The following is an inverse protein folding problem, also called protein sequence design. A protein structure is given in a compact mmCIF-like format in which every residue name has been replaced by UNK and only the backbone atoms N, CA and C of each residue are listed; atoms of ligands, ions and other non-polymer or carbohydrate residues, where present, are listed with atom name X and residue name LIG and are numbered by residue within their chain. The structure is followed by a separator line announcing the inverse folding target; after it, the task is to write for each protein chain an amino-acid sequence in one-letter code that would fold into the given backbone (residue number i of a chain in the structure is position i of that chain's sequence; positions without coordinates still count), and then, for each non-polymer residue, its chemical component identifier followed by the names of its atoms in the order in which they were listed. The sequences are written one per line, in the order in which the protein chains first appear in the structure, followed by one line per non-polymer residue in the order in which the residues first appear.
data_IF_648137791152
#
_entry.id   IF_648137791152
#
_cell.length_a   1.000
_cell.length_b   1.000
_cell.length_c   1.000
_cell.angle_alpha   90.00
_cell.angle_beta   90.00
_cell.angle_gamma   90.00
#
_symmetry.space_group_name_H-M   'P 1'
#
loop_
_entity.id
_entity.type
_entity.pdbx_description
1 polymer ?
#
# COMPACT_ATOMS: atom_id res chain seq x y z
N UNK A 1 20.53 5.48 -13.87
CA UNK A 1 19.63 4.27 -13.03
C UNK A 1 18.69 4.71 -12.70
N UNK A 2 17.45 4.71 -13.46
CA UNK A 2 16.07 5.35 -13.13
C UNK A 2 15.31 4.05 -12.00
N UNK A 3 15.41 4.44 -10.68
CA UNK A 3 14.35 3.36 -10.19
C UNK A 3 12.91 3.88 -10.88
N UNK A 4 12.36 3.03 -11.72
CA UNK A 4 10.98 2.71 -12.23
C UNK A 4 10.61 1.57 -11.35
N UNK A 5 10.03 1.78 -10.24
CA UNK A 5 9.41 0.96 -9.47
C UNK A 5 8.19 -0.28 -10.38
N UNK A 6 8.86 -1.36 -10.97
CA UNK A 6 8.36 -2.27 -11.13
C UNK A 6 7.64 -2.65 -10.03
N UNK A 7 6.16 -2.08 -10.19
CA UNK A 7 5.11 -2.79 -9.75
C UNK A 7 4.35 -4.03 -10.56
N UNK A 8 5.06 -5.16 -10.46
CA UNK A 8 4.59 -6.31 -10.78
C UNK A 8 3.26 -6.90 -10.25
N UNK A 9 2.08 -6.62 -11.09
CA UNK A 9 0.61 -7.13 -10.32
C UNK A 9 0.50 -8.63 -10.97
N UNK A 10 1.59 -9.03 -11.56
CA UNK A 10 1.56 -10.67 -12.34
C UNK A 10 0.50 -11.38 -11.29
N UNK A 11 -0.15 -12.56 -12.30
CA UNK A 11 -1.07 -13.34 -11.51
C UNK A 11 -0.65 -14.57 -10.61
N UNK A 12 0.61 -14.59 -10.92
CA UNK A 12 1.90 -15.23 -9.56
C UNK A 12 1.20 -15.29 -8.26
N UNK A 13 1.02 -13.78 -7.82
CA UNK A 13 0.57 -13.46 -6.75
C UNK A 13 -0.24 -14.02 -5.79
N UNK A 14 -1.40 -14.66 -7.09
CA UNK A 14 -2.62 -14.60 -6.21
C UNK A 14 -2.73 -16.72 -6.07
N UNK A 15 -1.81 -17.42 -6.74
CA UNK A 15 -2.11 -18.79 -6.40
C UNK A 15 -0.40 -19.33 -6.14
N UNK A 16 0.36 -18.66 -4.48
CA UNK A 16 1.24 -19.07 -3.81
C UNK A 16 1.02 -19.84 -3.10
N UNK A 17 1.18 -20.12 -2.02
CA UNK A 17 1.39 -21.03 -0.14
C UNK A 17 1.76 -19.86 0.36
N UNK A 18 3.16 -19.24 -0.06
CA UNK A 18 3.78 -17.97 -0.03
C UNK A 18 2.47 -16.84 0.53
N UNK A 19 1.47 -16.37 -0.60
CA UNK A 19 0.82 -15.54 0.22
C UNK A 19 -0.25 -16.06 1.55
N UNK A 20 -0.17 -17.49 1.80
CA UNK A 20 -0.62 -17.37 3.57
C UNK A 20 0.35 -16.99 4.35
N UNK A 21 1.33 -17.40 4.20
CA UNK A 21 2.45 -17.05 5.06
C UNK A 21 2.92 -15.32 5.25
N UNK A 22 2.89 -14.43 4.37
CA UNK A 22 2.71 -13.19 3.95
C UNK A 22 1.77 -12.42 4.38
N UNK A 23 0.13 -13.19 4.20
CA UNK A 23 -0.86 -12.61 4.75
C UNK A 23 -0.78 -12.70 6.17
N UNK A 24 -0.43 -13.68 7.02
CA UNK A 24 -0.10 -13.83 8.60
C UNK A 24 1.02 -13.09 9.36
N UNK A 25 2.18 -12.48 8.72
CA UNK A 25 2.94 -12.03 8.88
C UNK A 25 2.47 -10.01 8.91
N UNK A 26 1.62 -10.01 7.61
CA UNK A 26 0.93 -9.23 7.79
C UNK A 26 0.17 -8.85 8.75
N UNK A 27 -0.59 -9.76 9.54
CA UNK A 27 -2.08 -9.66 10.24
C UNK A 27 -1.12 -9.52 11.63
N UNK A 28 0.12 -10.32 11.81
CA UNK A 28 0.50 -10.20 13.12
C UNK A 28 1.43 -9.00 13.46
N UNK A 29 1.89 -8.17 12.34
CA UNK A 29 2.44 -7.24 12.62
C UNK A 29 1.64 -5.69 12.91
N UNK A 30 -0.12 -6.48 11.98
CA UNK A 30 -1.24 -5.27 12.34
C UNK A 30 -1.15 -5.73 13.83
N UNK A 31 -1.80 -6.48 14.40
CA UNK A 31 -1.77 -6.38 15.67
C UNK A 31 -0.84 -5.87 16.82
N UNK A 32 0.44 -6.12 16.39
CA UNK A 32 1.19 -5.49 16.96
C UNK A 32 1.24 -3.92 16.77
N UNK A 33 0.80 -3.50 16.11
CA UNK A 33 0.64 -1.82 15.59
C UNK A 33 -0.47 -1.73 16.32
N UNK A 34 -1.54 -2.47 16.58
CA UNK A 34 -2.33 -2.33 17.59
C UNK A 34 -2.40 -2.21 18.94
N UNK A 35 -1.77 -3.33 19.34
CA UNK A 35 -1.52 -3.39 20.63
C UNK A 35 -0.48 -1.99 21.49
N UNK A 36 0.59 -1.48 20.33
CA UNK A 36 1.13 -0.45 20.50
C UNK A 36 0.18 0.57 20.69
N UNK A 37 -0.51 1.05 19.74
CA UNK A 37 -1.39 1.86 19.87
C UNK A 37 -2.38 2.24 21.12
N UNK A 38 -3.03 0.83 21.73
CA UNK A 38 -3.53 0.60 23.14
C UNK A 38 -2.41 1.07 24.18
N UNK A 39 -1.12 0.60 23.94
CA UNK A 39 -0.31 0.95 25.10
C UNK A 39 -0.15 2.08 25.60
N UNK A 40 0.30 3.41 24.14
CA UNK A 40 0.65 4.62 25.10
C UNK A 40 0.15 5.26 23.40
N UNK A 41 -1.06 6.12 23.89
CA UNK A 41 -1.44 7.24 22.51
C UNK A 41 -0.67 8.18 22.81
N UNK A 42 -0.24 8.21 22.93
CA UNK A 42 0.11 10.01 23.96
C UNK A 42 1.16 10.15 23.19
N UNK A 43 2.21 9.02 22.79
CA UNK A 43 3.40 9.09 22.08
C UNK A 43 3.61 9.47 21.02
N UNK A 44 3.95 10.57 20.24
CA UNK A 44 4.02 10.54 18.48
C UNK A 44 5.00 9.42 18.49
N UNK A 45 5.89 8.74 18.94
CA UNK A 45 7.06 7.67 18.26
C UNK A 45 6.02 6.75 18.39
N UNK A 46 5.26 6.21 19.29
CA UNK A 46 4.35 4.69 19.66
C UNK A 46 2.89 4.63 18.26
N UNK A 47 2.88 6.05 18.03
CA UNK A 47 1.71 6.16 17.45
C UNK A 47 2.32 5.66 15.78
N UNK A 48 3.32 7.00 15.36
CA UNK A 48 4.67 6.87 14.21
C UNK A 48 4.39 4.92 13.89
N UNK A 49 5.38 4.12 14.91
CA UNK A 49 5.50 2.74 15.33
C UNK A 49 4.37 1.87 14.86
N UNK A 50 3.02 2.67 15.46
CA UNK A 50 1.63 1.85 15.47
C UNK A 50 0.86 1.85 13.93
N UNK A 51 1.02 3.14 13.12
CA UNK A 51 1.14 3.21 11.93
C UNK A 51 1.45 2.31 10.85
N UNK A 52 2.47 2.55 10.98
CA UNK A 52 3.72 1.97 10.06
C UNK A 52 3.82 0.18 10.05
N UNK A 53 3.27 -0.11 11.41
CA UNK A 53 2.48 -1.70 11.14
C UNK A 53 1.60 -1.88 10.62
N UNK A 54 0.28 -0.60 10.61
CA UNK A 54 -0.58 -0.89 9.89
C UNK A 54 -0.86 -0.67 8.38
N UNK A 55 -0.08 0.31 8.20
CA UNK A 55 0.70 0.61 6.61
C UNK A 55 0.41 -0.49 5.36
N UNK A 56 0.98 -1.84 5.96
CA UNK A 56 0.93 -3.03 5.05
C UNK A 56 -0.82 -3.80 4.77
N UNK A 57 -1.72 -3.56 5.69
CA UNK A 57 -2.75 -3.94 5.98
C UNK A 57 -3.76 -2.67 4.57
N UNK A 58 -3.26 -1.57 5.25
CA UNK A 58 -4.12 -0.30 4.33
C UNK A 58 -3.91 -0.16 2.74
N UNK A 59 -2.07 -0.50 2.38
CA UNK A 59 -1.82 -0.40 1.31
C UNK A 59 -2.99 -1.78 0.47
N UNK A 60 -2.50 -2.77 0.56
CA UNK A 60 -3.49 -4.18 0.50
C UNK A 60 -4.84 -3.57 0.18
N UNK A 61 -5.46 -2.93 1.38
CA UNK A 61 -7.05 -2.43 1.14
C UNK A 61 -7.57 -1.32 0.08
N UNK A 62 -6.55 -0.60 0.02
CA UNK A 62 -6.26 0.56 -1.12
C UNK A 62 -6.10 -0.23 -2.47
N UNK A 63 -5.20 -1.04 -2.60
CA UNK A 63 -5.33 -1.83 -3.82
C UNK A 63 -6.23 -2.45 -4.12
N UNK A 64 -6.88 -3.43 -3.54
CA UNK A 64 -8.00 -4.17 -3.51
C UNK A 64 -9.60 -3.04 -3.76
N UNK A 65 -9.34 -2.21 -3.63
CA UNK A 65 -10.28 -0.83 -3.90
C UNK A 65 -10.42 -0.80 -5.21
N UNK A 66 -8.84 -0.11 -5.60
CA UNK A 66 -8.75 0.87 -7.02
C UNK A 66 -9.09 -0.66 -8.06
N UNK A 67 -8.46 -2.01 -7.61
CA UNK A 67 -8.33 -2.66 -8.25
C UNK A 67 -10.30 -3.20 -8.26
N UNK A 68 -10.67 -3.54 -7.83
CA UNK A 68 -12.38 -3.63 -7.82
C UNK A 68 -12.96 -2.73 -9.06
N UNK A 69 -12.81 -1.33 -9.09
CA UNK A 69 -12.94 0.01 -9.90
C UNK A 69 -12.36 -0.46 -10.87
N UNK A 70 -11.25 -0.81 -11.15
CA UNK A 70 -10.89 -1.23 -12.26
C UNK A 70 -11.52 -2.34 -13.45
N UNK A 71 -11.43 -3.49 -12.55
CA UNK A 71 -12.41 -4.73 -13.07
C UNK A 71 -13.71 -4.25 -13.61
N UNK A 72 -14.54 -3.61 -12.44
CA UNK A 72 -15.47 -2.47 -12.84
C UNK A 72 -15.85 -1.74 -13.81
N UNK A 73 -14.80 -1.32 -14.64
CA UNK A 73 -14.68 -0.28 -15.76
C UNK A 73 -14.25 -0.97 -16.82
N UNK A 74 -13.70 -1.71 -16.76
CA UNK A 74 -12.71 -2.34 -17.95
C UNK A 74 -12.64 -3.73 -18.42
N UNK A 75 -13.26 -4.35 -17.47
CA UNK A 75 -13.80 -5.76 -17.69
C UNK A 75 -12.57 -6.82 -17.91
N UNK A 76 -11.58 -6.43 -17.47
CA UNK A 76 -10.00 -7.38 -17.16
C UNK A 76 -9.14 -7.00 -16.02
N UNK A 77 -8.37 -8.00 -15.84
CA UNK A 77 -7.37 -7.43 -14.58
C UNK A 77 -6.25 -6.34 -15.24
N UNK A 78 -5.93 -5.69 -14.40
CA UNK A 78 -4.65 -4.41 -14.56
C UNK A 78 -3.24 -5.45 -14.92
N UNK A 79 -2.91 -4.81 -16.24
CA UNK A 79 -1.71 -5.83 -16.75
C UNK A 79 -0.26 -5.02 -16.30
N UNK A 80 0.85 -5.25 -15.87
CA UNK A 80 2.16 -5.18 -15.93
C UNK A 80 2.54 -4.35 -16.82
N UNK A 81 2.55 -2.63 -16.76
CA UNK A 81 2.76 -1.80 -17.64
C UNK A 81 3.86 -1.31 -17.71
N UNK A 82 5.41 -1.79 -16.84
CA UNK A 82 6.17 -1.43 -16.10
C UNK A 82 7.66 -1.43 -17.96
N UNK A 83 7.27 -1.82 -17.99
CA UNK A 83 8.30 -2.64 -19.64
C UNK A 83 7.11 -1.92 -20.91
N UNK A 84 6.22 -2.46 -20.93
CA UNK A 84 4.94 -2.62 -22.35
C UNK A 84 4.82 -0.85 -22.35
N UNK A 85 5.19 -0.40 -23.35
CA UNK A 85 4.81 0.59 -24.24
C UNK A 85 3.47 0.97 -25.04
N UNK A 86 2.78 -0.43 -25.29
CA UNK A 86 2.04 -0.15 -26.21
C UNK A 86 0.74 0.57 -25.35
N UNK A 87 0.16 1.37 -26.58
CA UNK A 87 -1.12 2.22 -26.60
C UNK A 87 -2.36 1.50 -26.19
N UNK A 88 -2.59 0.14 -25.71
CA UNK A 88 -3.36 -0.43 -25.76
C UNK A 88 -3.94 -0.73 -24.44
N UNK A 89 -2.60 -0.56 -23.35
CA UNK A 89 -2.58 -0.51 -21.86
C UNK A 89 -2.41 1.12 -21.23
N UNK A 90 -2.95 1.95 -21.63
CA UNK A 90 -2.88 3.19 -21.07
C UNK A 90 -3.91 3.31 -20.06
N UNK A 91 -4.85 2.66 -19.96
CA UNK A 91 -5.81 2.02 -18.49
C UNK A 91 -4.96 1.72 -17.45
N UNK A 92 -4.41 0.97 -17.71
CA UNK A 92 -3.12 0.22 -16.84
C UNK A 92 -2.00 0.62 -16.55
N UNK A 93 -1.56 1.83 -17.14
CA UNK A 93 -0.59 2.82 -16.70
C UNK A 93 -1.09 3.60 -15.85
N UNK A 94 -2.38 4.15 -15.88
CA UNK A 94 -3.58 4.97 -15.08
C UNK A 94 -3.41 4.69 -14.35
N UNK A 95 -4.03 3.22 -13.99
CA UNK A 95 -4.03 2.41 -12.48
C UNK A 95 -3.00 2.39 -11.80
N UNK A 96 -2.08 2.12 -12.02
CA UNK A 96 -0.52 1.74 -11.58
C UNK A 96 -0.06 3.55 -11.09
N UNK A 97 -0.19 4.44 -11.81
CA UNK A 97 -0.11 5.36 -11.44
C UNK A 97 -0.29 6.04 -10.39
N UNK A 98 -2.11 6.10 -10.69
CA UNK A 98 -2.74 6.84 -9.54
C UNK A 98 -2.74 6.02 -8.24
N UNK A 99 -2.16 4.70 -8.30
CA UNK A 99 -2.23 4.20 -6.74
C UNK A 99 -1.12 3.96 -6.55
N UNK A 100 0.29 4.50 -7.22
CA UNK A 100 1.20 5.10 -6.31
C UNK A 100 1.20 6.81 -5.83
N UNK A 101 0.74 7.33 -6.51
CA UNK A 101 0.52 8.48 -6.11
C UNK A 101 -0.64 8.45 -4.39
N UNK A 102 -1.72 8.16 -4.86
CA UNK A 102 -2.07 7.65 -3.56
C UNK A 102 -1.73 7.07 -2.14
N UNK A 103 -0.68 5.80 -2.47
CA UNK A 103 -0.05 5.22 -2.04
C UNK A 103 1.14 6.15 -0.96
N UNK A 104 1.77 7.17 -1.80
CA UNK A 104 2.16 8.34 -1.14
C UNK A 104 1.70 9.13 -0.52
N UNK A 105 0.41 9.82 -0.93
CA UNK A 105 0.30 10.71 -0.67
C UNK A 105 -0.56 9.85 1.10
N UNK A 106 -1.13 9.04 0.98
CA UNK A 106 -1.67 8.31 2.11
C UNK A 106 -0.26 8.56 3.36
N UNK A 107 1.00 8.37 2.93
CA UNK A 107 2.11 7.69 3.79
C UNK A 107 2.45 8.88 4.21
N UNK A 108 2.07 10.02 3.49
CA UNK A 108 2.76 11.34 3.88
C UNK A 108 1.66 11.86 5.20
N UNK A 109 0.34 11.85 4.65
CA UNK A 109 -0.73 12.16 5.68
C UNK A 109 -0.53 11.71 6.69
N UNK A 110 -0.38 10.67 6.34
CA UNK A 110 0.03 9.21 8.41
C UNK A 110 1.76 10.12 8.41
N UNK A 111 2.66 10.33 8.05
CA UNK A 111 3.73 10.82 8.79
C UNK A 111 3.48 12.35 9.38
N UNK A 112 2.74 13.16 8.56
CA UNK A 112 2.87 15.04 8.56
C UNK A 112 2.43 15.09 9.79
N UNK A 113 1.77 14.26 10.84
CA UNK A 113 1.37 14.62 12.12
C UNK A 113 2.44 14.33 13.00
N UNK A 114 2.87 13.24 13.12
CA UNK A 114 4.28 12.72 13.63
C UNK A 114 5.18 14.10 13.83
N UNK A 115 5.91 14.46 12.40
CA UNK A 115 6.86 15.40 12.06
C UNK A 115 6.04 17.08 12.57
N UNK A 116 4.88 17.00 12.27
CA UNK A 116 4.64 18.44 13.14
C UNK A 116 4.33 18.31 14.82
N UNK A 117 4.38 17.21 14.92
CA UNK A 117 4.07 16.97 16.53
C UNK A 117 5.65 17.01 17.24
N UNK A 118 6.33 16.64 16.68
CA UNK A 118 8.10 16.63 17.37
C UNK A 118 8.42 18.27 17.57
N UNK A 119 7.93 19.30 16.75
CA UNK A 119 8.40 20.36 16.79
C UNK A 119 8.38 21.03 17.98
N UNK A 120 7.45 20.89 19.12
CA UNK A 120 7.02 20.92 20.56
C UNK A 120 8.05 20.14 21.56
N UNK A 121 9.11 20.67 21.97
CA UNK A 121 10.03 20.08 22.89
C UNK A 121 10.63 20.92 23.13
#
# INVERSE_FOLDING_TARGET
MTFLYTFDFSKHVIHNPGKKISNTGALLIAFIGLLLLISDFRNPQVIAASISCLFPIYHFSLYRFMHRRFVKKYHREPVNASMNWSPDIGPDRVFAISFFFMSIFSSFAVISPILWGTGKA
#
